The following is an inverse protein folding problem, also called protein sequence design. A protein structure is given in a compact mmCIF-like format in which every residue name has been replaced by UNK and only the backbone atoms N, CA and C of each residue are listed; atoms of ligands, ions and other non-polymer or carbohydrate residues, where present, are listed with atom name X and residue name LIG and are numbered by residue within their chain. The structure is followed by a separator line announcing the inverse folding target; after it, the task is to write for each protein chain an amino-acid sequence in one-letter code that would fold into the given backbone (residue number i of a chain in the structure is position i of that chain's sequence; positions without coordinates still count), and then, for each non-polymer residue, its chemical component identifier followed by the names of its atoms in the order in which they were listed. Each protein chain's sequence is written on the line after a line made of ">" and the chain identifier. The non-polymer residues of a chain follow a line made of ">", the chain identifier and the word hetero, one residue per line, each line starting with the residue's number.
data_IF_567384567686
#
_entry.id   IF_567384567686
#
_cell.length_a   1.000
_cell.length_b   1.000
_cell.length_c   1.000
_cell.angle_alpha   90.00
_cell.angle_beta   90.00
_cell.angle_gamma   90.00
#
_symmetry.space_group_name_H-M   'P 1'
#
loop_
_entity.id
_entity.type
_entity.pdbx_description
1 polymer ?
#
# COMPACT_ATOMS: atom_id res chain seq x y z
N UNK A 1 21.79 5.90 12.91
CA UNK A 1 20.46 4.70 12.43
C UNK A 1 19.99 4.13 13.10
N UNK A 2 21.35 2.89 13.17
CA UNK A 2 20.20 1.63 14.39
C UNK A 2 20.14 2.09 15.49
N UNK A 3 20.94 2.50 15.98
CA UNK A 3 20.51 2.85 17.73
C UNK A 3 19.58 3.82 17.68
N UNK A 4 19.04 4.69 16.96
CA UNK A 4 17.83 5.46 16.89
C UNK A 4 16.48 4.97 16.99
N UNK A 5 16.50 3.54 16.66
CA UNK A 5 15.11 3.10 16.60
C UNK A 5 14.03 2.74 17.15
N UNK A 6 14.59 2.97 18.48
CA UNK A 6 13.80 3.08 19.50
C UNK A 6 13.33 4.31 19.99
N UNK A 7 14.24 5.26 19.63
CA UNK A 7 13.42 6.70 19.85
C UNK A 7 12.72 7.01 18.63
N UNK A 8 12.68 6.69 17.64
CA UNK A 8 11.75 6.73 16.48
C UNK A 8 10.52 6.43 16.82
N UNK A 9 10.21 4.99 17.29
CA UNK A 9 9.60 4.69 17.76
C UNK A 9 8.33 5.29 18.62
N UNK A 10 9.32 5.58 19.57
CA UNK A 10 8.68 6.19 20.79
C UNK A 10 8.32 7.64 20.68
N UNK A 11 8.81 8.54 19.83
CA UNK A 11 8.38 9.94 19.08
C UNK A 11 7.49 9.82 18.69
N UNK A 12 6.58 8.98 17.61
CA UNK A 12 5.69 8.74 17.07
C UNK A 12 4.70 8.17 17.56
N UNK A 13 4.74 7.21 18.80
CA UNK A 13 4.10 7.02 19.83
C UNK A 13 3.96 7.87 20.29
N UNK A 14 4.23 8.90 21.32
CA UNK A 14 4.12 10.01 22.24
C UNK A 14 3.48 11.54 21.38
N UNK A 15 3.35 11.24 20.09
CA UNK A 15 2.32 12.17 19.24
C UNK A 15 1.32 12.56 20.33
N UNK A 16 0.72 13.89 20.75
CA UNK A 16 -0.40 14.21 20.61
C UNK A 16 -1.38 13.34 19.78
N UNK A 17 -2.39 12.67 20.12
CA UNK A 17 -3.20 11.70 19.73
C UNK A 17 -2.71 11.08 18.60
N UNK A 18 -1.18 10.62 19.10
CA UNK A 18 -0.39 9.10 18.67
C UNK A 18 -1.58 7.83 18.29
N UNK A 19 -0.65 7.01 17.71
CA UNK A 19 -1.05 5.53 17.51
C UNK A 19 -0.76 4.74 19.19
N UNK A 20 -1.68 3.76 19.45
CA UNK A 20 -2.07 2.93 20.27
C UNK A 20 -0.93 2.09 20.29
N UNK A 21 -0.10 1.48 19.01
CA UNK A 21 0.85 0.68 19.03
C UNK A 21 1.90 0.87 17.65
N UNK A 22 2.88 1.22 17.96
CA UNK A 22 4.11 0.96 17.33
C UNK A 22 4.75 0.65 16.97
N UNK A 23 5.53 -0.03 15.77
CA UNK A 23 6.56 -0.38 15.08
C UNK A 23 7.63 0.01 14.27
N UNK A 24 8.65 0.37 14.42
CA UNK A 24 9.84 1.07 13.86
C UNK A 24 10.69 0.16 13.36
N UNK A 25 11.50 0.10 12.05
CA UNK A 25 12.55 -0.78 11.86
C UNK A 25 13.20 0.04 10.92
N UNK A 26 14.37 -0.55 10.63
CA UNK A 26 15.48 0.14 9.29
C UNK A 26 16.24 -1.29 9.33
N UNK A 27 17.07 -1.17 8.09
CA UNK A 27 17.93 -2.09 7.57
C UNK A 27 18.88 -1.18 6.87
N UNK A 28 19.98 -1.68 7.04
CA UNK A 28 21.40 -1.04 6.57
C UNK A 28 22.29 -1.89 5.87
N UNK A 29 23.02 -1.51 5.44
CA UNK A 29 24.62 -2.95 5.31
C UNK A 29 24.98 -3.26 6.65
N UNK A 30 25.06 -2.21 8.11
CA UNK A 30 25.35 -2.57 9.19
C UNK A 30 24.60 -3.35 9.84
N UNK A 31 23.25 -4.16 9.32
CA UNK A 31 22.07 -4.78 10.03
C UNK A 31 20.78 -4.16 9.86
N UNK A 32 19.91 -4.72 10.73
CA UNK A 32 18.45 -4.96 11.04
C UNK A 32 18.22 -4.42 12.27
N UNK A 33 17.51 -3.26 12.61
CA UNK A 33 17.10 -2.58 13.98
C UNK A 33 15.26 -2.77 13.58
N UNK A 34 14.82 -3.46 14.52
CA UNK A 34 13.24 -3.46 14.83
C UNK A 34 13.14 -2.57 16.53
N UNK A 35 12.29 -1.97 16.88
CA UNK A 35 11.46 -1.23 18.06
C UNK A 35 9.94 -1.56 17.71
N UNK A 36 9.91 -1.86 18.58
CA UNK A 36 7.94 -1.95 19.28
C UNK A 36 7.57 -1.29 20.39
N UNK A 37 6.37 -0.62 20.27
CA UNK A 37 5.81 0.53 21.62
C UNK A 37 4.48 0.14 21.28
N UNK A 38 3.89 0.25 22.85
CA UNK A 38 2.48 0.66 22.95
C UNK A 38 1.73 -0.51 23.04
N UNK A 39 0.24 -0.74 22.58
CA UNK A 39 -0.65 -1.75 22.22
C UNK A 39 -1.17 -2.39 20.98
N UNK A 40 -1.29 -3.25 21.01
CA UNK A 40 -2.15 -3.68 19.44
C UNK A 40 -3.54 -3.60 19.29
N UNK A 41 -4.33 -3.59 20.66
CA UNK A 41 -5.36 -3.57 20.74
C UNK A 41 -5.90 -2.68 21.75
N UNK A 42 -7.39 -2.37 22.43
CA UNK A 42 -7.61 -1.16 23.14
C UNK A 42 -7.83 -2.33 24.60
N UNK A 43 -7.68 -3.63 24.57
CA UNK A 43 -7.16 -4.34 25.70
C UNK A 43 -6.06 -4.20 26.44
N UNK A 44 -5.52 -3.96 25.75
CA UNK A 44 -3.65 -3.33 25.83
C UNK A 44 -2.99 -4.37 25.60
N UNK A 45 -2.92 -5.30 24.87
CA UNK A 45 -1.93 -6.60 24.18
C UNK A 45 -0.65 -5.83 23.80
N UNK A 46 0.18 -6.40 24.61
CA UNK A 46 1.56 -5.29 23.90
C UNK A 46 1.46 -5.52 21.84
N UNK A 47 2.11 -4.43 21.62
CA UNK A 47 2.90 -4.83 20.67
C UNK A 47 4.18 -5.39 20.51
N UNK A 48 4.63 -6.43 19.50
CA UNK A 48 5.70 -7.49 19.25
C UNK A 48 6.03 -6.49 18.27
N UNK A 49 7.85 -7.50 18.01
CA UNK A 49 8.28 -6.89 16.63
C UNK A 49 7.66 -7.84 15.43
N UNK A 50 7.18 -8.82 16.04
CA UNK A 50 6.01 -10.22 15.09
C UNK A 50 4.80 -9.55 14.87
N UNK A 51 4.53 -8.94 15.62
CA UNK A 51 2.82 -8.27 15.07
C UNK A 51 2.44 -7.68 14.13
N UNK A 52 2.15 -9.04 13.37
CA UNK A 52 1.10 -8.47 12.03
C UNK A 52 0.15 -7.22 12.13
N UNK A 53 0.14 -6.35 10.94
CA UNK A 53 -0.57 -5.21 10.91
C UNK A 53 -1.31 -5.13 9.39
N UNK A 54 -2.54 -4.53 9.34
CA UNK A 54 -3.18 -4.53 7.87
C UNK A 54 -2.37 -3.40 7.36
N UNK A 55 -1.67 -3.52 6.07
CA UNK A 55 -0.97 -2.41 6.27
C UNK A 55 -1.58 -1.53 4.67
N UNK A 56 -2.77 -1.46 4.72
CA UNK A 56 -3.82 -0.79 4.02
C UNK A 56 -3.44 -0.71 2.27
N UNK A 57 -3.12 0.64 1.93
CA UNK A 57 -2.47 0.73 0.29
C UNK A 57 -1.21 0.63 0.62
N UNK A 58 -0.24 0.56 1.49
CA UNK A 58 1.20 -0.64 1.33
C UNK A 58 1.17 -1.73 0.74
N UNK A 59 0.16 -2.14 0.50
CA UNK A 59 -0.55 -3.65 -0.47
C UNK A 59 -0.12 -3.27 -2.30
N UNK A 60 -0.48 -2.19 -2.28
CA UNK A 60 0.06 -1.34 -3.86
C UNK A 60 1.34 -1.40 -3.92
N UNK A 61 2.46 -1.50 -3.00
CA UNK A 61 3.54 -1.43 -3.55
C UNK A 61 4.17 -3.41 -3.13
N UNK A 62 4.13 -3.30 -2.07
CA UNK A 62 4.46 -4.88 -1.62
C UNK A 62 3.76 -5.97 -2.53
N UNK A 63 2.87 -6.02 -3.11
CA UNK A 63 1.95 -7.14 -3.74
C UNK A 63 1.94 -6.43 -5.26
N UNK A 64 1.15 -5.63 -5.73
CA UNK A 64 0.78 -5.24 -7.22
C UNK A 64 1.83 -4.87 -7.79
N UNK A 65 2.58 -3.86 -7.33
CA UNK A 65 3.89 -3.33 -8.52
C UNK A 65 4.61 -4.51 -7.99
N UNK A 66 5.06 -4.72 -7.07
CA UNK A 66 6.22 -5.86 -6.49
C UNK A 66 5.94 -7.11 -7.65
N UNK A 67 4.84 -7.34 -7.91
CA UNK A 67 4.39 -8.75 -8.81
C UNK A 67 4.55 -8.04 -10.23
N UNK A 68 4.37 -7.07 -10.61
CA UNK A 68 4.06 -6.55 -11.92
C UNK A 68 5.78 -6.18 -11.90
N UNK A 69 6.60 -5.69 -11.22
CA UNK A 69 7.93 -5.86 -11.27
C UNK A 69 8.49 -6.88 -11.62
N UNK A 70 8.35 -7.93 -11.03
CA UNK A 70 8.72 -9.41 -11.10
C UNK A 70 7.98 -9.97 -12.59
N UNK A 71 6.95 -9.50 -12.92
CA UNK A 71 6.35 -10.11 -14.54
C UNK A 71 7.56 -9.37 -15.55
N UNK A 72 7.90 -7.93 -15.15
CA UNK A 72 8.65 -7.18 -16.45
C UNK A 72 9.84 -7.53 -16.40
N UNK A 73 10.58 -8.32 -15.05
CA UNK A 73 11.79 -9.15 -15.12
C UNK A 73 11.84 -10.17 -15.70
N UNK A 74 10.88 -11.26 -15.28
CA UNK A 74 10.70 -12.26 -16.20
C UNK A 74 10.40 -11.87 -18.06
N UNK A 75 9.66 -10.90 -18.55
CA UNK A 75 9.64 -10.49 -19.54
C UNK A 75 8.23 -10.88 -20.00
N UNK A 76 7.72 -10.97 -19.27
CA UNK A 76 6.45 -11.70 -19.33
C UNK A 76 5.17 -10.25 -19.43
N UNK A 77 5.45 -9.27 -19.19
CA UNK A 77 4.51 -7.80 -19.98
C UNK A 77 6.01 -7.03 -20.41
N UNK A 78 5.44 -5.75 -20.74
CA UNK A 78 6.09 -4.43 -20.77
C UNK A 78 5.66 -3.23 -19.73
N UNK A 79 5.68 -2.07 -19.40
CA UNK A 79 4.79 -1.31 -18.40
C UNK A 79 4.46 -0.57 -19.30
N UNK A 80 4.53 -0.16 -20.79
CA UNK A 80 4.22 0.29 -21.65
C UNK A 80 3.30 -0.30 -22.70
N UNK A 81 3.25 -1.35 -22.65
CA UNK A 81 1.89 -2.09 -22.78
C UNK A 81 0.79 -1.67 -22.79
N UNK A 82 -0.47 -1.48 -23.17
CA UNK A 82 -2.34 -1.26 -23.04
C UNK A 82 -2.52 -2.01 -21.68
N UNK A 83 -3.32 -1.81 -21.20
CA UNK A 83 -4.18 -2.61 -19.74
C UNK A 83 -4.91 -3.49 -20.41
N UNK A 84 -5.53 -2.96 -21.76
CA UNK A 84 -7.30 -3.94 -22.03
C UNK A 84 -6.65 -4.60 -22.97
N UNK A 85 -5.07 -4.92 -23.39
CA UNK A 85 -4.40 -6.24 -23.97
C UNK A 85 -4.88 -7.46 -23.22
N UNK A 86 -4.62 -7.22 -21.80
CA UNK A 86 -4.85 -8.21 -19.84
C UNK A 86 -5.98 -8.02 -19.48
N UNK A 87 -6.69 -7.29 -19.67
CA UNK A 87 -7.92 -6.86 -18.67
C UNK A 87 -9.01 -6.39 -19.72
N UNK A 88 -9.62 -6.71 -20.52
CA UNK A 88 -10.62 -6.25 -21.92
C UNK A 88 -11.64 -5.66 -21.37
N UNK A 89 -12.21 -4.46 -21.94
CA UNK A 89 -13.68 -4.16 -21.41
C UNK A 89 -13.29 -3.16 -20.61
N UNK A 90 -11.79 -2.46 -19.96
CA UNK A 90 -11.90 -1.54 -18.97
C UNK A 90 -12.43 -0.65 -19.58
N UNK A 91 -12.96 0.35 -18.95
CA UNK A 91 -13.30 1.94 -19.22
C UNK A 91 -11.93 2.77 -19.35
N UNK A 92 -10.64 2.19 -19.01
CA UNK A 92 -9.32 3.04 -19.27
C UNK A 92 -9.88 3.66 -21.27
N UNK A 93 -8.93 4.67 -21.14
CA UNK A 93 -9.08 4.83 -22.70
C UNK A 93 -8.27 3.97 -23.34
N UNK A 94 -8.99 3.96 -24.21
CA UNK A 94 -8.19 2.48 -25.42
C UNK A 94 -6.26 3.16 -25.63
N UNK A 95 -5.72 1.69 -25.74
CA UNK A 95 -4.10 1.92 -25.17
C UNK A 95 -3.57 3.03 -24.00
N UNK A 96 -4.57 2.67 -23.00
CA UNK A 96 -3.80 3.15 -21.50
C UNK A 96 -2.79 2.33 -20.92
N UNK A 97 -1.44 2.83 -20.88
CA UNK A 97 -0.18 1.88 -20.55
C UNK A 97 -0.75 1.44 -18.87
N UNK A 98 -0.41 0.44 -18.97
CA UNK A 98 0.26 -0.27 -17.07
C UNK A 98 0.94 0.97 -16.88
N UNK A 99 1.99 1.46 -16.99
CA UNK A 99 2.36 2.96 -16.14
C UNK A 99 1.77 4.18 -16.08
N UNK A 100 0.73 4.12 -17.02
CA UNK A 100 0.18 5.42 -16.52
C UNK A 100 -0.90 5.24 -15.07
N UNK A 101 -1.34 3.70 -15.36
CA UNK A 101 -2.26 3.08 -14.01
C UNK A 101 -1.27 3.23 -13.05
N UNK A 102 -0.16 2.83 -12.87
CA UNK A 102 0.84 2.75 -11.57
C UNK A 102 0.95 3.51 -11.03
N UNK A 103 1.00 5.49 -11.86
CA UNK A 103 1.31 6.80 -11.54
C UNK A 103 0.08 6.93 -11.43
N UNK A 104 -0.88 6.52 -11.10
CA UNK A 104 -2.27 7.21 -10.76
C UNK A 104 -2.79 8.28 -12.17
N UNK A 105 -2.37 8.52 -13.12
CA UNK A 105 -2.99 9.04 -14.45
C UNK A 105 -3.98 8.36 -15.33
N UNK A 106 -4.68 7.25 -15.27
CA UNK A 106 -6.01 6.77 -16.07
C UNK A 106 -6.88 7.62 -15.73
N UNK A 107 -7.23 8.74 -15.39
CA UNK A 107 -8.28 9.47 -15.38
C UNK A 107 -9.54 8.56 -14.47
N UNK A 108 -9.01 7.81 -14.12
CA UNK A 108 -9.72 6.79 -13.41
C UNK A 108 -10.38 7.51 -11.48
N UNK A 109 -11.39 7.15 -11.24
CA UNK A 109 -12.15 7.70 -9.90
C UNK A 109 -10.94 7.44 -8.71
N UNK A 110 -11.01 8.17 -7.72
CA UNK A 110 -9.98 7.85 -6.61
C UNK A 110 -10.52 7.15 -5.84
N UNK A 111 -11.77 6.42 -5.57
CA UNK A 111 -12.51 5.68 -4.97
C UNK A 111 -14.13 5.57 -5.29
N UNK A 112 -14.65 4.44 -5.15
CA UNK A 112 -16.29 4.45 -5.13
C UNK A 112 -16.34 3.10 -4.19
N UNK A 113 -17.50 3.02 -3.49
CA UNK A 113 -18.05 1.41 -2.64
C UNK A 113 -18.92 0.56 -3.56
N UNK A 114 -18.07 0.02 -4.61
CA UNK A 114 -18.01 -0.75 -5.65
C UNK A 114 -19.13 -2.09 -4.99
N UNK A 115 -18.85 -2.51 -3.62
CA UNK A 115 -20.25 -3.11 -3.00
C UNK A 115 -21.36 -2.82 -2.87
N UNK A 116 -21.99 -1.22 -3.46
CA UNK A 116 -23.19 -1.01 -3.85
C UNK A 116 -23.18 -0.67 -4.93
N UNK A 117 -22.64 -1.25 -5.34
CA UNK A 117 -23.52 -1.46 -7.27
C UNK A 117 -24.26 -2.73 -7.44
N UNK A 118 -25.41 -2.27 -8.15
CA UNK A 118 -26.38 -3.09 -8.61
C UNK A 118 -26.54 -3.31 -9.91
N UNK A 119 -26.69 -4.54 -10.56
CA UNK A 119 -27.49 -4.67 -11.65
C UNK A 119 -28.93 -4.17 -12.19
N UNK A 120 -29.35 -4.07 -13.15
CA UNK A 120 -30.67 -3.41 -13.73
C UNK A 120 -32.18 -4.31 -12.70
N UNK A 121 -31.38 -5.78 -12.32
CA UNK A 121 -32.45 -6.50 -11.64
C UNK A 121 -32.47 -6.21 -9.90
N UNK A 122 -31.87 -5.36 -9.84
CA UNK A 122 -31.79 -4.97 -8.34
C UNK A 122 -30.45 -6.03 -7.37
N UNK A 123 -29.62 -6.86 -8.25
CA UNK A 123 -28.46 -7.66 -7.74
C UNK A 123 -27.15 -7.12 -7.39
N UNK A 124 -26.58 -7.74 -6.35
CA UNK A 124 -25.21 -7.06 -6.40
C UNK A 124 -24.39 -7.17 -7.59
N UNK A 125 -23.72 -6.19 -8.28
CA UNK A 125 -23.32 -6.33 -9.29
C UNK A 125 -21.41 -6.98 -8.86
N UNK A 126 -20.89 -7.93 -10.10
CA UNK A 126 -19.89 -7.89 -9.78
C UNK A 126 -18.58 -6.93 -10.09
N UNK A 127 -17.82 -6.61 -8.83
CA UNK A 127 -16.98 -5.45 -8.59
C UNK A 127 -16.07 -5.22 -10.01
N UNK A 128 -15.46 -5.81 -10.78
CA UNK A 128 -14.99 -5.24 -11.68
C UNK A 128 -16.10 -5.10 -12.88
N UNK A 129 -17.14 -5.41 -12.91
CA UNK A 129 -18.45 -5.09 -13.82
C UNK A 129 -18.61 -3.69 -13.45
N UNK A 130 -18.95 -3.27 -12.11
CA UNK A 130 -19.24 -2.28 -11.75
C UNK A 130 -18.14 -1.16 -11.85
N UNK A 131 -16.82 -1.56 -11.59
CA UNK A 131 -15.61 -0.66 -12.15
C UNK A 131 -15.74 -0.27 -13.93
N UNK A 132 -15.86 -1.22 -14.48
CA UNK A 132 -16.37 -1.08 -16.00
C UNK A 132 -17.12 -0.01 -16.24
N UNK A 133 -18.23 -0.13 -15.85
CA UNK A 133 -19.18 0.63 -16.03
C UNK A 133 -19.13 2.29 -15.59
N UNK A 134 -18.31 2.39 -14.54
CA UNK A 134 -17.93 4.21 -14.38
C UNK A 134 -17.61 4.71 -15.34
N UNK A 135 -17.85 5.86 -15.49
CA UNK A 135 -17.18 6.66 -16.79
C UNK A 135 -15.94 7.11 -16.11
N UNK A 136 -15.01 7.66 -16.73
CA UNK A 136 -13.89 8.31 -16.20
C UNK A 136 -14.13 9.64 -15.54
N UNK A 137 -13.20 10.00 -14.61
CA UNK A 137 -13.57 10.87 -13.46
C UNK A 137 -12.50 12.29 -14.34
N UNK A 138 -11.80 12.06 -14.70
CA UNK A 138 -10.55 12.91 -15.29
C UNK A 138 -9.99 12.85 -17.10
N UNK A 139 -9.83 13.54 -17.71
CA UNK A 139 -9.33 13.31 -19.22
C UNK A 139 -7.97 12.37 -18.90
N UNK A 140 -7.86 11.21 -19.52
CA UNK A 140 -6.05 10.34 -19.02
C UNK A 140 -4.99 11.51 -19.65
N UNK A 141 -3.82 11.08 -18.48
CA UNK A 141 -3.23 11.77 -18.36
C UNK A 141 -2.99 13.08 -18.50
N UNK A 142 -3.90 13.54 -17.86
CA UNK A 142 -3.88 15.08 -17.84
C UNK A 142 -3.66 15.41 -16.16
N UNK A 143 -3.71 15.06 -15.52
CA UNK A 143 -2.87 15.34 -13.99
C UNK A 143 -3.02 13.67 -13.14
N UNK A 144 -2.32 13.99 -12.06
CA UNK A 144 -2.30 12.41 -10.77
C UNK A 144 -3.60 12.49 -10.10
N UNK A 145 -4.49 11.89 -10.01
CA UNK A 145 -5.41 11.38 -9.24
C UNK A 145 -5.38 9.70 -8.65
N UNK A 146 -4.93 9.95 -7.27
CA UNK A 146 -4.44 8.68 -6.57
C UNK A 146 -5.78 7.86 -6.71
N UNK A 147 -5.46 6.32 -7.12
CA UNK A 147 -6.53 5.95 -7.75
C UNK A 147 -6.70 4.61 -6.90
N UNK A 148 -7.27 4.17 -6.25
CA UNK A 148 -7.68 2.91 -5.45
C UNK A 148 -8.11 1.70 -7.12
N UNK A 149 -9.30 2.40 -7.71
CA UNK A 149 -9.64 1.65 -8.71
C UNK A 149 -8.58 1.23 -9.84
N UNK A 150 -7.68 2.26 -10.03
CA UNK A 150 -6.44 1.99 -11.06
C UNK A 150 -5.50 0.44 -10.86
N UNK A 151 -5.91 0.14 -8.94
CA UNK A 151 -4.80 -0.64 -8.54
C UNK A 151 -5.68 -1.99 -8.56
N UNK A 152 -6.94 -1.90 -8.11
CA UNK A 152 -8.00 -3.27 -8.90
C UNK A 152 -7.21 -3.72 -9.60
N UNK A 153 -7.52 -2.80 -11.10
CA UNK A 153 -7.45 -3.28 -12.30
C UNK A 153 -6.03 -4.08 -12.36
N UNK A 154 -4.75 -3.24 -11.80
CA UNK A 154 -3.54 -3.96 -11.97
C UNK A 154 -3.73 -4.97 -11.41
N UNK A 155 -4.01 -5.51 -10.24
CA UNK A 155 -4.55 -6.84 -9.86
C UNK A 155 -5.05 -7.40 -10.39
N UNK A 156 -6.19 -7.81 -10.69
CA UNK A 156 -6.88 -8.16 -12.56
C UNK A 156 -5.87 -8.70 -13.37
N UNK A 157 -5.01 -7.70 -13.31
CA UNK A 157 -3.82 -7.45 -14.84
C UNK A 157 -3.23 -8.91 -14.34
N UNK A 158 -2.85 -8.44 -13.18
CA UNK A 158 -1.47 -10.02 -12.36
C UNK A 158 -2.32 -10.84 -12.44
N UNK A 159 -3.23 -11.23 -12.01
CA UNK A 159 -4.21 -12.54 -11.95
C UNK A 159 -4.57 -13.48 -13.49
N UNK A 160 -4.77 -12.23 -14.39
CA UNK A 160 -5.15 -12.78 -15.77
C UNK A 160 -3.23 -12.93 -16.53
N UNK A 161 -2.11 -12.66 -15.83
CA UNK A 161 -1.29 -12.75 -16.56
C UNK A 161 -0.81 -14.25 -16.08
N UNK A 162 -0.97 -14.70 -14.37
CA UNK A 162 -0.16 -15.36 -14.28
C UNK A 162 -1.40 -16.65 -14.08
N UNK A 163 -2.90 -16.27 -14.71
CA UNK A 163 -3.70 -17.36 -14.34
C UNK A 163 -3.77 -18.12 -12.84
N UNK A 164 -3.95 -17.74 -11.96
CA UNK A 164 -3.97 -17.76 -10.43
C UNK A 164 -4.56 -16.07 -9.57
N UNK A 165 -5.29 -16.77 -9.07
CA UNK A 165 -5.91 -15.91 -8.14
C UNK A 165 -5.19 -14.29 -7.30
N UNK A 166 -5.40 -13.58 -6.94
CA UNK A 166 -4.04 -12.83 -6.63
C UNK A 166 -3.12 -12.96 -5.77
N UNK A 167 -4.03 -13.85 -4.62
CA UNK A 167 -3.52 -14.12 -3.28
C UNK A 167 -2.36 -14.89 -3.97
N UNK A 168 -2.39 -15.87 -4.82
CA UNK A 168 -1.32 -16.97 -5.08
C UNK A 168 -0.53 -16.59 -5.78
N UNK A 169 -0.68 -15.87 -6.68
CA UNK A 169 0.22 -14.79 -7.65
C UNK A 169 1.28 -13.98 -6.91
N UNK A 170 0.76 -13.25 -5.73
CA UNK A 170 1.60 -12.40 -4.83
C UNK A 170 2.86 -13.50 -4.46
N UNK A 171 2.11 -14.55 -3.58
CA UNK A 171 2.86 -15.74 -3.14
C UNK A 171 3.80 -16.11 -3.93
N UNK A 172 3.86 -16.66 -4.92
CA UNK A 172 4.46 -17.43 -5.87
C UNK A 172 5.55 -15.77 -6.88
N UNK A 173 5.33 -14.76 -7.30
CA UNK A 173 6.01 -14.07 -7.43
C UNK A 173 6.97 -12.81 -6.32
N UNK A 174 5.80 -13.06 -5.34
CA UNK A 174 6.55 -12.09 -4.18
C UNK A 174 7.31 -12.76 -2.83
N UNK A 175 6.18 -13.54 -2.25
CA UNK A 175 6.72 -14.06 -0.87
C UNK A 175 7.07 -14.78 -0.60
N UNK A 176 6.85 -16.09 -1.39
CA UNK A 176 8.29 -17.17 -1.64
C UNK A 176 8.98 -16.61 -1.52
N UNK A 177 9.57 -16.64 -2.72
CA UNK A 177 11.18 -16.05 -3.57
C UNK A 177 11.98 -15.16 -2.25
N UNK A 178 11.63 -14.86 -1.70
CA UNK A 178 12.00 -13.49 -0.61
C UNK A 178 11.76 -14.17 1.10
N UNK A 179 10.69 -15.21 0.76
CA UNK A 179 10.83 -15.37 2.45
C UNK A 179 9.92 -14.81 2.89
N UNK A 180 8.85 -13.86 2.86
CA UNK A 180 8.13 -13.09 3.50
C UNK A 180 7.20 -14.29 4.30
N UNK A 181 7.39 -14.73 5.26
CA UNK A 181 6.59 -16.09 6.17
C UNK A 181 5.24 -15.76 6.58
N UNK A 182 5.64 -14.01 6.85
CA UNK A 182 4.37 -13.48 8.02
C UNK A 182 3.56 -12.33 6.98
N UNK A 183 3.92 -12.05 5.96
CA UNK A 183 3.33 -10.97 4.35
C UNK A 183 2.00 -12.14 3.73
N UNK A 184 1.06 -11.69 3.76
CA UNK A 184 -0.06 -12.16 2.58
C UNK A 184 -1.61 -11.57 2.72
N UNK A 185 -2.11 -12.06 2.25
CA UNK A 185 -3.89 -11.74 2.21
C UNK A 185 -4.43 -11.90 3.24
N UNK A 186 -5.40 -11.17 3.83
CA UNK A 186 -6.59 -11.38 4.86
C UNK A 186 -7.31 -12.57 4.69
N UNK A 187 -8.30 -13.34 5.62
CA UNK A 187 -8.00 -12.79 6.87
C UNK A 187 -7.23 -13.67 7.60
N UNK A 188 -6.19 -12.94 8.61
CA UNK A 188 -5.21 -13.74 9.35
C UNK A 188 -5.47 -13.41 10.70
N UNK A 189 -4.92 -14.71 11.66
CA UNK A 189 -5.01 -15.08 13.01
C UNK A 189 -3.55 -15.11 13.90
N UNK A 190 -3.72 -14.48 15.02
CA UNK A 190 -2.47 -15.15 16.15
C UNK A 190 -2.32 -13.74 16.10
N UNK A 191 -1.56 -13.37 16.24
CA UNK A 191 -0.48 -11.81 16.77
C UNK A 191 -0.59 -10.93 15.61
N UNK A 192 -2.22 -10.05 15.94
CA UNK A 192 -2.71 -8.95 14.95
C UNK A 192 -2.43 -8.23 15.38
N UNK A 193 -2.17 -6.84 15.28
CA UNK A 193 -2.58 -5.52 15.85
C UNK A 193 -4.26 -5.56 14.98
N UNK A 194 -5.09 -5.07 16.03
CA UNK A 194 -6.33 -4.14 16.02
C UNK A 194 -6.11 -2.84 15.45
N UNK A 195 -6.64 -2.47 13.67
CA UNK A 195 -6.73 -1.69 12.88
C UNK A 195 -7.37 -1.02 13.11
N UNK A 196 -8.38 -0.75 12.71
CA UNK A 196 -9.86 0.38 13.52
C UNK A 196 -11.02 -0.47 14.43
N UNK A 197 -11.96 0.59 15.08
CA UNK A 197 -12.92 0.16 15.18
C UNK A 197 -14.00 0.36 14.27
N UNK A 198 -14.41 -0.43 14.01
CA UNK A 198 -15.81 -0.76 12.78
C UNK A 198 -15.39 0.54 11.29
N UNK A 199 -16.51 0.42 10.61
CA UNK A 199 -16.57 1.18 9.11
C UNK A 199 -16.80 2.44 9.78
N UNK A 200 -16.80 2.96 10.70
CA UNK A 200 -17.02 4.55 10.83
C UNK A 200 -16.68 5.59 9.94
N UNK A 201 -15.35 5.94 9.74
CA UNK A 201 -15.14 6.41 8.29
C UNK A 201 -15.34 6.50 7.08
N UNK A 202 -15.45 5.11 6.67
CA UNK A 202 -16.29 4.58 5.40
C UNK A 202 -17.43 4.98 5.30
N UNK A 203 -18.17 4.50 6.39
CA UNK A 203 -19.56 4.98 6.42
C UNK A 203 -19.82 6.84 6.47
N UNK A 204 -19.07 7.68 6.59
CA UNK A 204 -19.06 8.92 6.54
C UNK A 204 -18.82 9.48 5.39
N UNK A 205 -17.87 8.30 5.00
CA UNK A 205 -17.42 9.33 3.31
C UNK A 205 -18.50 8.54 2.77
N UNK A 206 -19.41 7.42 2.75
CA UNK A 206 -20.53 7.56 1.94
C UNK A 206 -22.02 8.42 1.84
N UNK A 207 -21.70 9.05 3.39
CA UNK A 207 -22.45 9.86 4.06
C UNK A 207 -22.42 10.93 3.30
N UNK A 208 -21.12 11.83 3.52
CA UNK A 208 -21.19 13.06 3.25
C UNK A 208 -20.67 13.20 1.35
N UNK A 209 -19.92 12.06 0.91
CA UNK A 209 -19.62 12.71 -0.18
C UNK A 209 -17.68 12.75 0.18
N UNK A 210 -17.44 13.37 1.21
CA UNK A 210 -16.39 13.77 1.83
C UNK A 210 -14.98 12.49 1.83
N UNK A 211 -13.79 12.53 1.65
CA UNK A 211 -13.14 13.36 0.56
C UNK A 211 -13.56 13.17 -1.29
N UNK A 212 -14.34 11.92 -1.19
CA UNK A 212 -14.46 11.25 -2.66
C UNK A 212 -15.93 11.43 -2.82
N UNK A 213 -16.81 12.07 -3.71
CA UNK A 213 -18.16 12.13 -4.22
C UNK A 213 -18.51 10.59 -4.77
N UNK A 214 -19.62 10.42 -4.05
CA UNK A 214 -20.18 8.87 -4.37
C UNK A 214 -21.03 8.56 -5.46
N UNK A 215 -21.09 7.81 -6.58
CA UNK A 215 -21.80 7.80 -7.10
C UNK A 215 -22.97 7.01 -7.03
N UNK A 216 -22.87 5.41 -6.17
CA UNK A 216 -23.75 4.53 -5.80
C UNK A 216 -24.27 5.35 -4.97
N UNK A 217 -25.96 4.93 -4.94
CA UNK A 217 -26.90 5.40 -3.57
C UNK A 217 -26.46 4.82 -2.18
N UNK A 218 -26.50 5.00 -1.53
CA UNK A 218 -26.51 4.79 0.36
C UNK A 218 -27.10 3.58 0.00
N UNK A 219 -26.81 2.24 -0.03
CA UNK A 219 -27.37 0.37 0.36
C UNK A 219 -27.20 0.16 1.64
N UNK A 220 -28.50 -0.81 2.05
CA UNK A 220 -28.38 -1.54 3.32
C UNK A 220 -26.83 -2.23 3.27
N UNK A 221 -26.01 -1.74 4.15
CA UNK A 221 -24.89 -2.70 4.04
C UNK A 221 -24.86 -3.18 5.75
N UNK A 222 -24.42 -4.55 6.18
CA UNK A 222 -24.26 -4.67 7.44
C UNK A 222 -22.67 -4.31 7.68
N UNK A 223 -22.81 -2.97 8.65
CA UNK A 223 -21.59 -2.24 8.89
C UNK A 223 -20.95 -2.94 10.42
N UNK A 224 -19.62 -3.29 10.58
CA UNK A 224 -18.83 -3.67 11.52
C UNK A 224 -18.55 -2.68 12.49
N UNK A 225 -19.10 -2.91 13.76
CA UNK A 225 -19.44 -2.26 14.94
C UNK A 225 -18.13 -3.12 15.75
N UNK A 226 -17.04 -3.63 15.26
CA UNK A 226 -16.21 -3.94 16.48
C UNK A 226 -14.61 -3.49 16.30
N UNK A 227 -13.40 -3.78 16.82
CA UNK A 227 -12.22 -3.97 16.46
C UNK A 227 -11.95 -4.81 15.46
N UNK A 228 -11.27 -4.03 14.51
CA UNK A 228 -10.68 -4.96 12.67
C UNK A 228 -9.38 -5.47 13.54
N UNK A 229 -9.42 -6.99 13.58
CA UNK A 229 -8.58 -7.87 14.04
C UNK A 229 -8.49 -8.45 13.38
N UNK A 230 -7.21 -8.86 11.94
CA UNK A 230 -7.26 -10.05 11.42
C UNK A 230 -7.94 -10.21 10.32
N UNK A 231 -8.69 -8.92 10.08
CA UNK A 231 -9.82 -8.71 8.73
C UNK A 231 -9.60 -7.10 8.22
N UNK A 232 -9.36 -7.48 6.74
CA UNK A 232 -9.29 -5.84 6.21
C UNK A 232 -9.77 -4.89 6.61
N UNK A 233 -9.76 -3.77 6.88
CA UNK A 233 -10.10 -2.65 7.08
C UNK A 233 -10.60 -1.63 5.70
N UNK A 234 -9.98 -1.88 4.84
CA UNK A 234 -11.07 -1.14 3.21
C UNK A 234 -11.95 -2.14 2.95
N UNK A 235 -12.96 -1.30 2.69
CA UNK A 235 -14.63 -1.49 3.03
C UNK A 235 -14.50 -2.48 1.16
N UNK A 236 -13.88 -1.91 0.38
CA UNK A 236 -13.30 -2.37 -1.03
C UNK A 236 -13.43 -4.26 -0.88
N UNK A 237 -12.16 -3.82 -0.57
CA UNK A 237 -10.83 -5.17 -0.20
C UNK A 237 -11.87 -6.35 0.34
N UNK A 238 -12.21 -5.45 1.60
CA UNK A 238 -13.35 -6.54 2.25
C UNK A 238 -14.68 -7.10 1.45
N UNK A 239 -15.54 -6.48 1.15
CA UNK A 239 -16.74 -6.57 0.65
C UNK A 239 -17.21 -6.98 -0.93
N UNK A 240 -16.00 -6.22 -1.17
CA UNK A 240 -16.40 -6.77 -2.83
C UNK A 240 -15.58 -7.53 -3.42
N UNK A 241 -14.32 -7.75 -2.74
CA UNK A 241 -12.75 -8.73 -2.94
C UNK A 241 -13.04 -10.09 -1.85
N UNK A 242 -13.39 -10.25 -1.32
CA UNK A 242 -13.36 -11.28 0.06
C UNK A 242 -11.78 -10.74 0.42
N UNK A 243 -11.57 -9.66 1.10
CA UNK A 243 -9.96 -9.54 1.59
C UNK A 243 -9.22 -9.47 0.57
N UNK A 244 -8.89 -9.51 -0.62
CA UNK A 244 -8.04 -9.85 -2.01
C UNK A 244 -8.09 -9.00 -3.02
N UNK A 245 -7.39 -7.32 -3.05
CA UNK A 245 -7.46 -7.02 -3.98
C UNK A 245 -5.84 -6.14 -4.51
N UNK A 246 -5.78 -5.83 -5.52
CA UNK A 246 -4.66 -5.38 -5.62
C UNK A 246 -4.40 -3.58 -5.11
N UNK A 247 -5.20 -3.11 -4.46
CA UNK A 247 -5.01 -1.87 -3.37
C UNK A 247 -4.79 -2.12 -1.80
N UNK A 248 -5.45 -3.27 -1.66
CA UNK A 248 -5.58 -3.10 0.03
C UNK A 248 -5.54 -4.92 -0.18
N UNK A 249 -5.32 -4.80 1.58
CA UNK A 249 -6.17 -6.53 1.84
C UNK A 249 -4.42 -7.33 2.68
N UNK A 250 -3.21 -6.71 2.05
CA UNK A 250 -2.33 -7.46 2.77
C UNK A 250 -1.55 -7.49 4.34
N UNK A 251 -1.41 -8.15 5.38
CA UNK A 251 -1.10 -8.20 6.44
C UNK A 251 0.69 -8.37 6.48
N UNK A 252 1.15 -7.88 7.38
CA UNK A 252 3.06 -7.78 7.62
C UNK A 252 3.65 -7.31 8.58
N UNK A 253 4.60 -7.97 8.70
CA UNK A 253 5.28 -7.23 9.76
C UNK A 253 6.48 -6.93 9.65
N UNK A 254 7.10 -5.67 10.37
CA UNK A 254 8.09 -4.86 10.22
C UNK A 254 9.74 -5.90 9.36
N UNK A 255 9.88 -7.02 9.77
CA UNK A 255 10.95 -7.36 9.08
C UNK A 255 10.48 -7.97 7.94
N UNK A 256 9.51 -8.71 7.43
CA UNK A 256 9.46 -8.74 6.15
C UNK A 256 9.14 -7.61 5.53
N UNK A 257 8.62 -6.45 5.64
CA UNK A 257 8.57 -5.53 4.98
C UNK A 257 10.13 -4.65 4.90
N UNK A 258 11.26 -4.52 5.42
CA UNK A 258 12.04 -4.79 5.76
C UNK A 258 13.01 -5.53 4.54
N UNK A 259 12.92 -7.15 4.87
CA UNK A 259 13.51 -7.63 3.81
C UNK A 259 13.24 -7.36 2.37
N UNK A 260 11.74 -7.06 2.14
CA UNK A 260 11.01 -6.97 0.58
C UNK A 260 11.88 -5.80 0.36
N UNK A 261 11.77 -4.56 1.40
CA UNK A 261 12.14 -3.34 0.73
C UNK A 261 13.69 -3.00 0.39
N UNK A 262 14.87 -3.91 1.68
CA UNK A 262 15.76 -4.04 1.69
C UNK A 262 16.29 -4.99 -0.07
N UNK A 263 15.60 -5.77 -0.10
CA UNK A 263 16.28 -6.82 -1.72
C UNK A 263 15.68 -5.62 -2.98
N UNK A 264 14.88 -4.52 -3.22
CA UNK A 264 14.55 -4.03 -4.09
C UNK A 264 15.49 -2.67 -3.74
N UNK A 265 15.94 -2.30 -2.47
CA UNK A 265 17.09 -1.12 -2.71
C UNK A 265 18.63 -1.55 -3.00
N UNK A 266 18.91 -2.67 -3.20
CA UNK A 266 19.65 -3.51 -3.55
C UNK A 266 19.29 -4.40 -4.40
N UNK A 267 18.66 -3.60 -5.74
CA UNK A 267 18.09 -4.83 -6.55
C UNK A 267 19.90 -5.20 -7.51
N UNK A 268 20.36 -4.55 -7.74
CA UNK A 268 21.68 -4.86 -8.43
C UNK A 268 22.57 -6.16 -7.56
N UNK A 269 22.60 -6.15 -6.60
CA UNK A 269 22.79 -7.71 -5.96
C UNK A 269 21.73 -9.05 -5.93
N UNK A 270 20.61 -8.94 -6.57
CA UNK A 270 19.65 -9.52 -6.66
C UNK A 270 18.73 -10.13 -8.06
N UNK A 271 19.79 -9.78 -9.60
CA UNK A 271 19.60 -9.36 -10.68
C UNK A 271 18.25 -11.24 -11.39
N UNK A 272 18.61 -12.07 -10.37
CA UNK A 272 17.81 -12.95 -10.48
C UNK A 272 16.31 -12.99 -10.26
N UNK A 273 16.12 -11.69 -9.43
CA UNK A 273 15.14 -11.48 -9.33
C UNK A 273 14.32 -9.83 -9.87
N UNK A 274 15.07 -8.84 -9.98
CA UNK A 274 15.49 -7.78 -9.87
C UNK A 274 16.13 -7.25 -11.57
N UNK A 275 15.49 -6.99 -12.71
CA UNK A 275 15.87 -6.58 -13.56
C UNK A 275 16.86 -5.11 -13.26
N UNK A 276 18.04 -4.81 -13.72
CA UNK A 276 18.07 -3.52 -13.27
C UNK A 276 17.29 -2.22 -14.21
N UNK A 277 17.42 -2.86 -14.96
CA UNK A 277 16.78 -1.76 -16.45
C UNK A 277 15.18 -1.62 -15.94
N UNK A 278 14.62 -2.34 -15.76
CA UNK A 278 13.07 -2.70 -14.84
C UNK A 278 12.90 -1.52 -13.60
N UNK A 279 13.80 -1.94 -12.53
CA UNK A 279 13.98 -1.49 -11.69
C UNK A 279 14.27 0.04 -11.23
N UNK A 280 15.23 0.81 -12.82
CA UNK A 280 14.74 1.66 -12.55
C UNK A 280 14.06 3.08 -13.12
N UNK A 281 13.53 2.35 -14.08
CA UNK A 281 11.72 2.60 -14.28
C UNK A 281 10.97 2.43 -13.87
N UNK A 282 10.75 1.60 -12.66
CA UNK A 282 10.31 1.44 -11.66
C UNK A 282 10.32 2.74 -10.44
N UNK A 283 10.94 3.01 -10.55
CA UNK A 283 11.65 4.00 -9.04
C UNK A 283 12.01 5.37 -9.36
N UNK A 284 11.90 5.65 -11.17
CA UNK A 284 11.90 6.85 -11.77
C UNK A 284 10.73 7.84 -11.87
N UNK A 285 11.29 8.93 -10.88
CA UNK A 285 9.85 9.81 -11.14
C UNK A 285 9.23 9.95 -12.38
N UNK A 286 8.03 10.17 -12.68
CA UNK A 286 7.48 10.81 -13.78
C UNK A 286 6.96 12.00 -13.80
N UNK A 287 5.86 12.60 -14.86
CA UNK A 287 5.66 14.04 -15.07
C UNK A 287 4.85 14.58 -13.82
N UNK A 288 4.42 13.59 -12.41
CA UNK A 288 4.02 14.52 -11.68
C UNK A 288 5.62 14.12 -10.40
N UNK A 289 5.95 15.31 -9.71
CA UNK A 289 6.65 15.33 -8.82
C UNK A 289 6.48 14.73 -7.27
N UNK A 290 6.93 13.99 -6.92
CA UNK A 290 6.65 12.98 -5.81
C UNK A 290 5.56 11.74 -6.54
N UNK A 291 6.09 11.10 -7.66
CA UNK A 291 5.43 10.00 -7.86
C UNK A 291 6.57 9.15 -9.12
N UNK A 292 6.63 7.71 -8.23
CA UNK A 292 7.04 6.51 -9.35
C UNK A 292 6.30 6.06 -9.90
N UNK A 293 6.48 4.74 -10.43
CA UNK A 293 5.34 4.07 -10.69
C UNK A 293 5.28 3.44 -9.46
N UNK A 294 3.72 3.61 -9.21
CA UNK A 294 3.51 2.57 -7.82
C UNK A 294 3.40 3.51 -6.13
N UNK A 295 5.00 3.70 -6.45
CA UNK A 295 5.96 4.18 -5.68
C UNK A 295 5.69 6.25 -5.56
N UNK A 296 5.69 6.84 -4.21
CA UNK A 296 5.97 8.09 -4.31
C UNK A 296 7.43 8.19 -4.10
N UNK A 297 7.74 9.16 -4.18
CA UNK A 297 9.03 9.88 -3.77
C UNK A 297 9.46 10.93 -2.57
N UNK A 298 10.33 10.99 -1.98
CA UNK A 298 10.77 12.33 -1.51
C UNK A 298 12.55 12.33 -1.20
N UNK A 299 12.80 13.42 -0.88
CA UNK A 299 14.35 13.64 -0.62
C UNK A 299 14.48 12.98 1.10
N UNK A 300 15.73 12.31 1.18
CA UNK A 300 16.70 12.16 2.57
C UNK A 300 17.31 12.29 2.68
N UNK A 301 18.15 12.71 3.26
CA UNK A 301 19.87 12.78 3.92
C UNK A 301 20.29 11.19 4.31
N UNK A 302 21.17 11.23 3.72
CA UNK A 302 22.23 9.80 3.80
C UNK A 302 23.28 10.03 3.52
N UNK A 303 24.24 9.97 4.89
CA UNK A 303 25.45 9.74 4.66
C UNK A 303 26.26 11.32 4.81
N UNK A 304 25.31 12.53 4.77
CA UNK A 304 25.39 13.40 4.42
C UNK A 304 25.22 14.11 3.08
N UNK A 305 24.79 12.81 2.32
CA UNK A 305 24.04 13.52 0.76
C UNK A 305 22.90 13.32 1.03
N UNK A 306 22.24 14.12 -0.11
CA UNK A 306 20.67 14.34 -0.25
C UNK A 306 20.56 13.04 -1.76
N UNK A 307 19.45 12.09 -1.34
CA UNK A 307 18.90 10.86 -1.78
C UNK A 307 17.68 11.07 -1.95
N UNK A 308 17.04 10.04 -3.00
CA UNK A 308 15.62 10.12 -2.99
C UNK A 308 15.33 8.48 -2.47
N UNK A 309 14.27 8.53 -1.40
CA UNK A 309 13.46 7.46 -0.95
C UNK A 309 12.13 7.09 -1.60
N UNK A 310 12.37 6.29 -2.00
CA UNK A 310 10.89 5.82 -3.11
C UNK A 310 10.41 4.82 -1.75
N UNK A 311 8.82 5.61 -1.15
CA UNK A 311 7.84 5.06 -0.40
C UNK A 311 6.31 5.08 -0.51
N UNK A 312 5.46 4.36 0.72
CA UNK A 312 4.17 4.50 0.24
C UNK A 312 3.72 3.87 1.74
N UNK A 313 2.68 5.26 1.85
CA UNK A 313 2.32 5.24 2.79
C UNK A 313 0.46 3.89 2.88
N UNK A 314 0.16 3.64 3.88
CA UNK A 314 -1.17 3.13 4.44
C UNK A 314 -1.59 3.87 5.13
N UNK A 315 -3.49 3.73 4.87
CA UNK A 315 -4.30 4.87 5.64
C UNK A 315 -4.74 4.05 7.45
N UNK A 316 -4.02 2.87 7.46
CA UNK A 316 -4.22 2.40 8.95
C UNK A 316 -3.02 2.79 9.78
N UNK A 317 -1.60 3.67 8.92
CA UNK A 317 -0.42 4.43 9.91
C UNK A 317 0.67 3.44 9.50
N UNK A 318 0.75 2.64 8.37
CA UNK A 318 1.47 2.11 8.23
C UNK A 318 2.55 2.50 7.01
N UNK A 319 3.99 2.31 6.83
CA UNK A 319 4.67 2.48 5.73
C UNK A 319 5.97 1.86 5.45
N UNK A 320 6.40 2.02 4.79
CA UNK A 320 7.23 1.27 4.13
C UNK A 320 8.15 2.13 2.85
N UNK A 321 9.79 2.35 3.09
CA UNK A 321 9.95 3.13 2.11
C UNK A 321 11.87 2.17 2.45
N UNK A 322 12.56 3.11 1.05
CA UNK A 322 13.52 2.52 0.51
C UNK A 322 14.54 3.48 -0.96
N UNK A 323 16.05 3.79 -0.12
CA UNK A 323 16.59 4.04 -0.74
C UNK A 323 17.38 3.60 -1.71
N UNK A 324 17.35 3.47 -3.43
CA UNK A 324 17.43 2.73 -4.37
C UNK A 324 19.21 2.96 -4.10
N UNK A 325 19.77 1.87 -5.00
CA UNK A 325 21.12 1.86 -4.64
C UNK A 325 21.78 1.81 -3.26
N UNK A 326 21.22 1.58 -2.38
CA UNK A 326 22.10 1.59 -1.30
C UNK A 326 21.31 0.06 -0.41
N UNK A 327 22.07 0.28 0.55
CA UNK A 327 21.32 -0.94 1.78
C UNK A 327 20.33 -0.66 2.39
N UNK A 328 19.98 0.80 2.30
CA UNK A 328 18.69 1.53 3.19
C UNK A 328 17.62 1.10 2.64
N UNK A 329 16.56 0.22 4.38
CA UNK A 329 15.28 0.58 4.15
C UNK A 329 14.55 0.67 5.51
N UNK A 330 13.64 1.31 5.60
CA UNK A 330 12.52 1.88 6.54
C UNK A 330 11.08 1.49 6.87
N UNK A 331 10.66 0.41 7.80
CA UNK A 331 9.45 0.57 7.73
C UNK A 331 8.78 1.31 9.36
N UNK A 332 7.34 1.68 9.32
CA UNK A 332 6.77 2.15 10.31
C UNK A 332 5.13 1.25 10.19
N UNK A 333 4.82 0.92 11.60
CA UNK A 333 3.66 0.22 10.89
C UNK A 333 3.18 0.47 12.34
N UNK A 334 1.71 0.63 12.54
CA UNK A 334 1.02 1.47 13.29
C UNK A 334 -0.57 1.24 13.41
N UNK A 335 -1.28 1.25 14.42
CA UNK A 335 -2.68 1.26 14.54
C UNK A 335 -3.22 2.28 14.71
N UNK A 336 -3.22 3.64 13.74
CA UNK A 336 -3.42 4.53 13.93
C UNK A 336 -4.57 5.23 14.40
N UNK A 337 -5.28 4.14 13.33
CA UNK A 337 -7.38 4.38 13.77
C UNK A 337 -7.76 4.24 14.74
N UNK A 338 -7.23 3.49 15.79
CA UNK A 338 -7.53 3.20 17.12
C UNK A 338 -7.69 4.54 18.00
N UNK A 339 -6.89 5.70 17.39
CA UNK A 339 -6.90 6.48 18.27
C UNK A 339 -8.17 7.72 17.96
N UNK A 340 -8.47 8.05 18.47
CA UNK A 340 -10.10 8.88 18.49
C UNK A 340 -9.91 9.92 17.17
N UNK A 341 -8.66 10.84 17.28
CA UNK A 341 -8.18 11.73 16.54
C UNK A 341 -7.10 11.79 15.45
N UNK A 342 -7.17 10.54 14.59
CA UNK A 342 -6.09 9.26 14.01
C UNK A 342 -4.98 10.76 13.38
N UNK A 343 -4.08 10.60 13.77
CA UNK A 343 -2.69 11.81 12.99
C UNK A 343 -2.63 11.20 11.71
N UNK A 344 -2.55 12.15 10.41
CA UNK A 344 -2.05 11.55 8.81
C UNK A 344 -0.51 10.54 9.10
N UNK A 345 -0.61 9.84 8.60
CA UNK A 345 0.21 8.87 8.25
C UNK A 345 1.80 9.77 7.97
N UNK A 346 1.33 10.23 6.93
CA UNK A 346 2.58 11.58 6.50
C UNK A 346 3.43 11.82 7.85
N UNK A 347 2.60 12.73 8.58
CA UNK A 347 3.37 13.04 9.97
C UNK A 347 4.19 11.93 10.41
N UNK A 348 3.66 10.65 10.94
CA UNK A 348 3.94 9.63 12.02
C UNK A 348 5.05 9.40 11.26
N UNK A 349 5.16 9.34 9.97
CA UNK A 349 6.26 9.14 9.02
C UNK A 349 7.57 9.95 8.49
N UNK A 350 6.75 11.10 8.65
CA UNK A 350 8.12 12.64 9.14
C UNK A 350 8.47 12.29 10.58
N UNK A 351 7.61 12.29 11.23
CA UNK A 351 8.46 12.39 12.20
C UNK A 351 9.31 10.80 12.59
N UNK A 352 9.11 9.86 12.35
CA UNK A 352 9.85 8.50 12.49
C UNK A 352 11.05 8.90 11.51
N UNK A 353 11.67 9.62 10.46
CA UNK A 353 12.34 9.91 9.54
C UNK A 353 13.33 10.58 10.39
N UNK A 354 12.32 11.59 11.25
CA UNK A 354 13.46 12.91 11.58
C UNK A 354 14.49 12.16 12.83
N UNK A 355 13.59 11.22 13.88
CA UNK A 355 14.64 10.41 14.80
C UNK A 355 15.12 10.29 14.37
N UNK A 356 15.45 8.94 13.16
CA UNK A 356 15.93 8.15 12.54
C UNK A 356 17.25 8.95 11.76
N UNK A 357 17.29 10.04 11.66
CA UNK A 357 18.19 11.04 11.25
C UNK A 357 18.68 11.30 9.39
N UNK A 358 16.95 10.87 8.78
CA UNK A 358 16.94 11.05 7.94
C UNK A 358 15.72 11.79 6.78
N UNK A 359 15.62 12.80 7.55
CA UNK A 359 15.02 14.55 7.07
C UNK A 359 15.60 15.14 6.54
N UNK A 360 15.24 15.45 5.45
CA UNK A 360 15.67 16.48 5.12
C UNK A 360 15.03 17.65 5.35
N UNK A 361 16.31 18.48 5.39
CA UNK A 361 16.13 19.96 6.72
C UNK A 361 15.58 21.03 5.48
N UNK A 362 16.11 20.77 4.32
CA UNK A 362 15.61 21.57 3.01
C UNK A 362 14.18 21.46 2.56
N UNK A 363 13.00 20.44 3.28
CA UNK A 363 12.17 20.23 2.58
C UNK A 363 11.00 20.89 3.52
N UNK A 364 11.26 21.89 4.27
CA UNK A 364 9.82 22.37 5.06
C UNK A 364 10.25 24.25 4.59
#
# INVERSE_FOLDING_TARGET
>A
MLDAVGAAARAVHTLASGPLGVVVGISTDAGTRIEAVGAADAAGRPVLHGTRFDVASVSKVVATTTSIHRLASLGLLRLDEPIDRFVPGTRCAPGTAISTLMRHRAGLWEWQPLYLARTPDGDRADPYDALAALPLRYPPDDHRAYSDLGFILLGRMVEKITGLPLDRAVAQLVTVPLGLDATGYGPVTGDVAASAVGDGIEQEMIRTGVPYPVLYPAGDVAWRPYELVGEVNDGNCHRAFAGVSGHAGVFATAGDLLRLARSLAAADDHEDLWRPDVTSRIFAEGPDAGQALGWRTMPVQLDGQRRTMVWHPGFTGCGVGLVPGTGVAVTLLSNRLMSPEPLPTALLWATALEALGLADEAAH
#
